data_IF_269227207408
#
_entry.id   IF_269227207408
#
_cell.length_a   1.000
_cell.length_b   1.000
_cell.length_c   1.000
_cell.angle_alpha   90.00
_cell.angle_beta   90.00
_cell.angle_gamma   90.00
#
_symmetry.space_group_name_H-M   'P 1'
#
loop_
_entity.id
_entity.type
_entity.pdbx_description
1 polymer ?
#
# COMPACT_ATOMS: atom_id res chain seq x y z
N UNK A 1 -7.49 -4.07 20.87
CA UNK A 1 -6.62 -4.50 20.10
C UNK A 1 -6.52 -3.45 19.39
N UNK A 2 -4.78 -3.01 19.16
CA UNK A 2 -4.61 -2.09 18.33
C UNK A 2 -4.69 -2.77 17.22
N UNK A 3 -5.31 -1.94 15.85
CA UNK A 3 -5.90 -2.82 14.42
C UNK A 3 -4.61 -1.93 13.63
N UNK A 4 -3.64 -2.90 12.72
CA UNK A 4 -2.59 -2.80 12.51
C UNK A 4 -3.37 -1.78 11.48
N UNK A 5 -4.19 -2.30 10.32
CA UNK A 5 -5.00 -1.71 9.00
C UNK A 5 -5.10 -0.11 9.23
N UNK A 6 -5.81 0.18 10.82
CA UNK A 6 -5.62 1.80 10.75
C UNK A 6 -4.22 2.79 10.94
N UNK A 7 -3.66 2.19 11.78
CA UNK A 7 -2.31 3.31 11.58
C UNK A 7 -1.04 2.93 10.76
N UNK A 8 -0.80 1.27 10.26
CA UNK A 8 -0.25 1.26 8.99
C UNK A 8 -0.17 2.57 7.60
N UNK A 9 0.63 3.24 7.29
CA UNK A 9 0.16 3.67 5.69
C UNK A 9 1.11 3.77 4.44
N UNK A 10 0.90 3.46 3.55
CA UNK A 10 2.01 3.59 2.58
C UNK A 10 1.96 5.33 1.38
N UNK A 11 2.93 5.40 1.15
CA UNK A 11 2.42 6.74 0.28
C UNK A 11 3.29 6.49 -0.98
N UNK A 12 3.16 6.78 -2.06
CA UNK A 12 3.89 6.76 -3.34
C UNK A 12 4.45 7.85 -3.57
N UNK A 13 5.75 7.72 -3.80
CA UNK A 13 6.56 8.51 -4.87
C UNK A 13 6.73 8.62 -5.97
N UNK A 14 6.27 9.64 -6.77
CA UNK A 14 5.82 9.94 -8.11
C UNK A 14 7.38 10.05 -8.40
N UNK A 15 7.66 9.06 -9.39
CA UNK A 15 8.83 9.37 -10.31
C UNK A 15 8.78 8.52 -11.29
N UNK A 16 9.50 8.69 -12.46
CA UNK A 16 10.09 7.32 -13.55
C UNK A 16 9.90 6.00 -13.14
N UNK A 17 10.15 5.35 -11.70
CA UNK A 17 9.93 4.24 -11.23
C UNK A 17 9.64 4.74 -9.94
N UNK A 18 7.80 4.32 -10.29
CA UNK A 18 7.49 4.75 -9.15
C UNK A 18 7.63 3.50 -7.47
N UNK A 19 7.68 4.29 -6.66
CA UNK A 19 8.48 4.51 -5.51
C UNK A 19 7.19 4.06 -4.32
N UNK A 20 7.69 3.27 -3.20
CA UNK A 20 6.70 3.25 -2.18
C UNK A 20 7.36 3.25 -0.96
N UNK A 21 6.88 4.19 0.22
CA UNK A 21 7.36 4.42 1.70
C UNK A 21 6.59 4.22 2.69
N UNK A 22 6.47 3.05 3.67
CA UNK A 22 5.76 2.44 4.69
C UNK A 22 6.08 3.37 5.78
N UNK A 23 4.97 3.95 6.52
CA UNK A 23 4.92 4.75 7.61
C UNK A 23 3.93 4.32 8.96
N UNK A 24 3.92 5.39 9.95
CA UNK A 24 3.34 5.04 11.33
C UNK A 24 2.45 6.37 11.15
N UNK A 25 0.91 6.09 10.80
CA UNK A 25 -0.32 6.97 11.21
C UNK A 25 0.35 6.97 12.62
N UNK A 26 -0.17 8.58 12.93
CA UNK A 26 -0.69 8.58 14.36
C UNK A 26 -2.48 8.55 14.37
N UNK A 27 -3.05 7.55 15.62
CA UNK A 27 -4.36 7.59 15.70
C UNK A 27 -4.75 9.00 16.71
N UNK A 28 -5.43 9.57 16.72
CA UNK A 28 -6.72 10.31 17.36
C UNK A 28 -6.48 9.81 19.15
N UNK A 29 -6.46 8.97 19.65
CA UNK A 29 -6.65 7.59 20.77
C UNK A 29 -5.04 7.86 20.82
N UNK A 30 -4.13 8.32 20.41
CA UNK A 30 -2.50 7.79 20.89
C UNK A 30 -1.71 9.02 21.48
N UNK A 31 -1.25 9.31 22.84
CA UNK A 31 -0.80 10.44 22.84
C UNK A 31 0.64 10.58 22.55
N UNK A 32 1.08 11.63 22.72
CA UNK A 32 2.90 11.82 21.38
C UNK A 32 3.43 10.83 22.30
N UNK A 33 3.49 10.87 23.45
CA UNK A 33 4.50 9.67 23.75
C UNK A 33 4.61 8.57 23.23
N UNK A 34 3.40 7.67 23.43
CA UNK A 34 3.05 6.88 22.61
C UNK A 34 3.47 6.41 20.97
N UNK A 35 2.75 7.09 20.41
CA UNK A 35 3.30 7.67 18.83
C UNK A 35 4.89 7.39 18.49
N UNK A 36 5.43 8.68 19.52
CA UNK A 36 7.19 8.76 19.37
C UNK A 36 7.64 7.19 19.54
N UNK A 37 7.31 6.28 20.22
CA UNK A 37 7.91 4.95 20.71
C UNK A 37 7.10 4.18 19.65
N UNK A 38 6.14 4.02 19.09
CA UNK A 38 5.87 3.14 17.80
C UNK A 38 7.14 3.48 16.65
N UNK A 39 6.78 4.93 16.32
CA UNK A 39 7.83 5.50 15.32
C UNK A 39 9.52 4.57 15.69
N UNK A 40 9.92 4.89 17.04
CA UNK A 40 10.89 4.94 17.28
C UNK A 40 11.69 3.29 17.06
N UNK A 41 10.65 2.39 17.16
CA UNK A 41 10.31 0.91 16.84
C UNK A 41 10.36 0.54 15.68
N UNK A 42 9.28 1.15 15.17
CA UNK A 42 8.80 0.68 13.80
C UNK A 42 10.74 0.97 12.82
N UNK A 43 11.10 2.13 13.42
CA UNK A 43 12.45 2.76 12.41
C UNK A 43 13.43 1.50 12.48
N UNK A 44 13.62 1.41 14.12
CA UNK A 44 14.80 0.68 14.21
C UNK A 44 15.23 -0.35 14.29
N UNK A 45 13.59 -1.21 14.11
CA UNK A 45 13.76 -2.46 13.87
C UNK A 45 13.58 -3.05 12.38
N UNK A 46 13.81 -1.90 11.52
CA UNK A 46 13.66 -1.44 10.52
C UNK A 46 12.39 -2.43 9.72
N UNK A 47 11.34 -2.01 9.98
CA UNK A 47 9.89 -2.62 9.66
C UNK A 47 9.30 -2.14 8.24
N UNK A 48 9.45 -0.74 8.43
CA UNK A 48 9.37 0.02 7.12
C UNK A 48 10.13 -0.88 5.76
N UNK A 49 11.81 -0.82 6.12
CA UNK A 49 12.00 -1.35 5.33
C UNK A 49 11.88 -2.95 4.66
N UNK A 50 11.47 -4.12 5.65
CA UNK A 50 11.04 -5.00 5.70
C UNK A 50 9.66 -5.20 4.47
N UNK A 51 8.72 -4.10 5.34
CA UNK A 51 7.47 -4.37 4.25
C UNK A 51 7.14 -3.52 3.14
N UNK A 52 8.52 -2.81 2.89
CA UNK A 52 9.00 -2.09 1.39
C UNK A 52 9.02 -3.42 0.81
N UNK A 53 10.25 -4.28 1.23
CA UNK A 53 10.81 -5.50 0.12
C UNK A 53 10.03 -6.18 0.15
N UNK A 54 9.28 -7.02 0.97
CA UNK A 54 7.60 -7.44 0.43
C UNK A 54 7.01 -7.27 -0.17
N UNK A 55 6.59 -5.97 -0.10
CA UNK A 55 5.33 -5.42 -0.97
C UNK A 55 6.17 -4.97 -2.72
N UNK A 56 7.16 -4.24 -2.74
CA UNK A 56 7.76 -4.57 -4.12
C UNK A 56 7.48 -5.96 -4.75
N UNK A 57 8.03 -6.73 -4.17
CA UNK A 57 7.85 -8.22 -4.47
C UNK A 57 6.78 -9.14 -4.89
N UNK A 58 5.77 -8.45 -4.57
CA UNK A 58 4.27 -9.30 -4.86
C UNK A 58 3.94 -7.62 -6.34
N UNK A 59 4.33 -6.73 -5.66
CA UNK A 59 3.47 -5.81 -6.61
C UNK A 59 4.02 -5.49 -8.34
N UNK A 60 5.70 -6.10 -8.10
CA UNK A 60 6.41 -6.30 -9.21
C UNK A 60 5.61 -7.43 -10.26
N UNK A 61 4.54 -8.72 -9.45
CA UNK A 61 4.30 -9.64 -10.14
C UNK A 61 3.01 -8.71 -10.74
N UNK A 62 2.19 -8.43 -10.11
CA UNK A 62 1.09 -7.98 -9.25
C UNK A 62 1.18 -6.73 -10.83
N UNK A 63 1.62 -6.12 -10.98
CA UNK A 63 1.56 -4.49 -12.12
C UNK A 63 1.81 -5.79 -13.46
N UNK A 64 2.77 -6.71 -13.99
CA UNK A 64 2.62 -7.30 -15.12
C UNK A 64 1.01 -8.16 -15.21
N UNK A 65 0.48 -8.70 -14.33
CA UNK A 65 -1.19 -8.86 -14.21
C UNK A 65 -1.87 -7.81 -14.74
N UNK A 66 -1.82 -6.54 -13.95
CA UNK A 66 -2.70 -5.35 -14.32
C UNK A 66 -2.26 -4.53 -15.62
N UNK A 67 -1.10 -4.62 -16.56
CA UNK A 67 -0.64 -4.62 -17.59
C UNK A 67 -1.71 -5.77 -18.73
N UNK A 68 -1.46 -6.83 -17.95
CA UNK A 68 -1.87 -7.73 -19.08
C UNK A 68 -3.39 -7.75 -18.92
N UNK A 69 -4.47 -7.29 -17.54
CA UNK A 69 -5.75 -6.97 -17.72
C UNK A 69 -6.14 -5.79 -18.55
N UNK A 70 -5.14 -4.87 -18.56
CA UNK A 70 -5.61 -3.35 -19.41
C UNK A 70 -5.29 -4.03 -20.74
N UNK A 71 -4.74 -4.21 -20.68
CA UNK A 71 -4.38 -4.88 -23.09
C UNK A 71 -5.46 -5.64 -23.44
N UNK A 72 -6.35 -6.83 -22.30
CA UNK A 72 -7.09 -7.35 -22.76
C UNK A 72 -8.53 -6.56 -22.78
N UNK A 73 -9.03 -5.58 -21.58
CA UNK A 73 -9.99 -5.07 -21.59
C UNK A 73 -10.30 -3.61 -22.18
N UNK A 74 -8.90 -3.05 -22.27
CA UNK A 74 -9.03 -1.77 -22.38
C UNK A 74 -9.28 -0.55 -21.37
N UNK A 75 -10.00 -1.10 -20.71
CA UNK A 75 -10.59 -0.18 -19.13
C UNK A 75 -9.94 -0.18 -18.17
N UNK A 76 -10.08 1.10 -17.57
CA UNK A 76 -9.24 1.75 -16.23
C UNK A 76 -10.16 0.94 -15.56
N UNK A 77 -11.50 1.54 -15.08
CA UNK A 77 -12.31 0.85 -13.98
C UNK A 77 -11.91 -0.40 -13.93
N UNK A 78 -11.41 -1.29 -14.92
CA UNK A 78 -11.49 -3.01 -14.29
C UNK A 78 -10.24 -2.83 -13.94
N UNK A 79 -9.21 -2.22 -13.78
CA UNK A 79 -8.19 -2.40 -13.07
C UNK A 79 -7.63 -1.87 -11.79
N UNK A 80 -8.79 -0.52 -11.21
CA UNK A 80 -9.33 -0.10 -9.89
C UNK A 80 -10.40 -1.31 -9.59
N UNK A 81 -11.07 -1.77 -10.35
CA UNK A 81 -12.29 -2.97 -9.19
C UNK A 81 -10.73 -3.87 -8.98
N UNK A 82 -9.81 -4.44 -10.20
CA UNK A 82 -8.96 -5.57 -9.52
C UNK A 82 -8.28 -5.04 -8.47
N UNK A 83 -7.37 -3.77 -8.19
CA UNK A 83 -6.65 -3.61 -7.13
C UNK A 83 -8.13 -3.25 -5.79
N UNK A 84 -9.31 -3.01 -5.69
CA UNK A 84 -10.34 -2.87 -5.13
C UNK A 84 -10.28 -4.57 -4.20
N UNK A 85 -10.37 -5.32 -5.43
CA UNK A 85 -10.39 -6.86 -4.88
C UNK A 85 -9.58 -7.40 -3.55
N UNK A 86 -7.94 -7.06 -3.98
CA UNK A 86 -6.91 -6.78 -3.43
C UNK A 86 -6.83 -6.10 -1.80
N UNK A 87 -7.59 -5.05 -2.24
CA UNK A 87 -7.86 -4.06 -0.55
C UNK A 87 -8.35 -5.21 0.38
N UNK A 88 -9.60 -4.95 -0.44
CA UNK A 88 -10.82 -6.24 0.46
C UNK A 88 -10.21 -7.55 0.60
N UNK A 89 -9.51 -7.93 -0.07
CA UNK A 89 -9.34 -9.60 -0.20
C UNK A 89 -8.33 -9.33 1.77
N UNK A 90 -7.45 -8.60 1.49
CA UNK A 90 -6.18 -8.03 2.76
C UNK A 90 -7.02 -7.60 4.24
N UNK A 91 -7.85 -6.99 4.03
CA UNK A 91 -8.95 -6.06 5.25
C UNK A 91 -9.55 -7.05 5.63
N UNK A 92 -10.36 -7.95 4.93
CA UNK A 92 -11.50 -9.04 5.04
C UNK A 92 -10.77 -10.15 6.08
N UNK A 93 -9.37 -10.56 5.42
CA UNK A 93 -8.65 -11.67 6.29
C UNK A 93 -8.07 -11.42 7.43
N UNK A 94 -7.79 -9.90 7.18
CA UNK A 94 -6.93 -9.05 8.94
C UNK A 94 -6.08 -9.30 9.01
N UNK A 95 -5.19 -9.44 7.60
CA UNK A 95 -3.69 -10.29 7.14
C UNK A 95 -2.82 -9.12 6.91
N UNK A 96 -2.07 -8.90 7.20
CA UNK A 96 -0.52 -8.26 6.07
C UNK A 96 -0.94 -6.77 5.81
N UNK A 97 -1.40 -5.95 6.81
CA UNK A 97 -1.81 -4.85 7.13
C UNK A 97 -1.10 -3.78 6.05
N UNK A 98 -0.05 -4.13 5.98
CA UNK A 98 1.41 -3.39 4.80
C UNK A 98 1.30 -3.54 3.85
N UNK A 99 0.22 -4.83 3.37
CA UNK A 99 -0.06 -5.12 1.46
C UNK A 99 -1.36 -4.11 1.54
N UNK A 100 -2.17 -4.35 2.65
CA UNK A 100 -3.81 -3.19 2.76
C UNK A 100 -3.05 -2.00 2.27
N UNK A 101 -2.25 -1.43 2.71
CA UNK A 101 -1.72 -0.35 2.84
C UNK A 101 -0.92 0.31 1.20
N UNK A 102 0.11 -0.36 0.85
CA UNK A 102 -0.03 -0.48 -0.27
C UNK A 102 -0.99 -0.63 -1.54
N UNK A 103 -1.24 -1.40 -1.24
CA UNK A 103 -2.86 -1.52 -2.49
C UNK A 103 -4.01 -0.35 -2.28
N UNK A 104 -3.86 -0.01 -1.19
CA UNK A 104 -5.05 1.17 -0.76
C UNK A 104 -4.71 2.62 -1.45
N UNK A 105 -3.09 2.40 -1.18
CA UNK A 105 -2.41 3.93 -2.07
C UNK A 105 -2.17 4.12 -3.43
N UNK A 106 -2.21 2.70 -4.20
CA UNK A 106 -2.72 2.51 -5.50
C UNK A 106 -3.35 2.99 -6.02
N UNK A 107 -5.11 2.19 -5.23
CA UNK A 107 -6.18 2.46 -5.54
C UNK A 107 -6.66 4.04 -5.59
N UNK A 108 -5.79 4.95 -4.26
CA UNK A 108 -6.31 6.33 -4.37
C UNK A 108 -5.49 7.32 -5.01
N UNK A 109 -4.28 6.63 -5.72
CA UNK A 109 -3.39 7.63 -6.40
C UNK A 109 -4.04 8.10 -7.89
N UNK A 110 -4.47 8.60 -8.28
CA UNK A 110 -4.54 9.62 -9.46
C UNK A 110 -3.31 9.30 -10.38
N UNK A 111 -2.37 9.43 -10.09
CA UNK A 111 -1.32 9.80 -10.90
C UNK A 111 -0.86 8.38 -10.88
N UNK A 112 -0.81 7.48 -10.24
CA UNK A 112 -0.55 5.80 -11.11
C UNK A 112 -1.42 6.07 -11.61
N UNK A 113 -2.66 5.70 -11.97
CA UNK A 113 -3.74 4.92 -13.17
C UNK A 113 -3.19 6.31 -14.49
N UNK A 114 -3.13 7.65 -13.84
CA UNK A 114 -2.80 8.39 -15.28
C UNK A 114 -1.45 8.08 -16.06
N UNK A 115 -0.83 7.61 -15.22
CA UNK A 115 0.74 7.01 -15.80
C UNK A 115 1.33 5.86 -16.22
N UNK A 116 0.27 4.72 -15.75
CA UNK A 116 0.86 3.22 -16.30
C UNK A 116 -0.82 2.48 -17.06
N UNK A 117 -1.93 3.94 -16.81
CA UNK A 117 -2.93 2.89 -17.60
C UNK A 117 -4.04 4.16 -18.00
N UNK A 118 -3.22 4.83 -18.86
CA UNK A 118 -3.97 6.06 -19.28
C UNK A 118 -4.41 5.32 -20.97
#
# INVERSE_FOLDING_TARGET
MLDAFEYIECVITENINIGFRFSIKKLDRWSNTFYKRVIFHFKKLKIDELYLSDFVTEYSIYIEELNQLYQEEGIKEEIKKAIERKVKSYYNKKIMPWRYAGYKCLLESEWFFKTFFS
#
